data_IF_045016178537
#
_entry.id   IF_045016178537
#
_cell.length_a   1.000
_cell.length_b   1.000
_cell.length_c   1.000
_cell.angle_alpha   90.00
_cell.angle_beta   90.00
_cell.angle_gamma   90.00
#
_symmetry.space_group_name_H-M   'P 1'
#
loop_
_entity.id
_entity.type
_entity.pdbx_description
1 polymer ?
#
# COMPACT_ATOMS: atom_id res chain seq x y z
N UNK A 1 -36.28 -22.88 -11.64
CA UNK A 1 -36.22 -22.15 -10.10
C UNK A 1 -36.07 -20.34 -11.05
N UNK A 2 -36.98 -19.79 -11.39
CA UNK A 2 -36.21 -18.20 -12.01
C UNK A 2 -37.08 -17.12 -11.15
N UNK A 3 -37.35 -17.50 -10.32
CA UNK A 3 -38.63 -16.50 -10.00
C UNK A 3 -37.68 -15.42 -8.93
N UNK A 4 -36.33 -15.48 -8.66
CA UNK A 4 -35.41 -14.58 -7.40
C UNK A 4 -35.35 -13.74 -8.01
N UNK A 5 -34.44 -13.68 -9.41
CA UNK A 5 -33.63 -12.19 -10.17
C UNK A 5 -35.20 -11.18 -10.38
N UNK A 6 -36.24 -11.38 -10.16
CA UNK A 6 -37.13 -10.77 -10.99
C UNK A 6 -37.44 -9.53 -10.23
N UNK A 7 -37.41 -9.62 -8.46
CA UNK A 7 -37.92 -8.96 -7.41
C UNK A 7 -36.40 -7.34 -7.51
N UNK A 8 -35.06 -8.11 -7.90
CA UNK A 8 -34.08 -6.56 -7.65
C UNK A 8 -34.22 -5.42 -9.25
N UNK A 9 -34.79 -5.99 -10.12
CA UNK A 9 -34.67 -4.74 -11.42
C UNK A 9 -35.72 -3.89 -10.74
N UNK A 10 -37.21 -3.65 -10.32
CA UNK A 10 -37.95 -2.67 -10.01
C UNK A 10 -36.56 -1.41 -9.02
N UNK A 11 -35.89 -2.35 -8.23
CA UNK A 11 -34.62 -1.33 -7.33
C UNK A 11 -33.76 -0.50 -8.30
N UNK A 12 -33.07 -1.77 -9.53
CA UNK A 12 -31.92 -1.15 -10.44
C UNK A 12 -32.52 -0.29 -11.10
N UNK A 13 -34.17 0.01 -11.47
CA UNK A 13 -35.11 0.78 -12.14
C UNK A 13 -34.70 1.85 -11.66
N UNK A 14 -35.72 1.68 -9.94
CA UNK A 14 -35.96 3.22 -9.29
C UNK A 14 -34.11 3.77 -8.52
N UNK A 15 -32.81 2.92 -9.60
CA UNK A 15 -31.79 3.27 -8.18
C UNK A 15 -31.90 3.61 -7.11
N UNK A 16 -32.77 2.72 -6.24
CA UNK A 16 -32.76 2.43 -4.71
C UNK A 16 -31.47 2.12 -4.60
N UNK A 17 -30.53 3.14 -4.29
CA UNK A 17 -28.71 2.42 -3.81
C UNK A 17 -29.13 1.77 -2.00
N UNK A 18 -29.97 2.17 -1.12
CA UNK A 18 -30.32 1.80 -0.20
C UNK A 18 -30.78 0.22 0.22
N UNK A 19 -31.57 0.22 -0.77
CA UNK A 19 -32.39 -0.97 -1.40
C UNK A 19 -31.74 -2.47 -1.88
N UNK A 20 -30.98 -1.74 -2.21
CA UNK A 20 -29.83 -2.38 -3.42
C UNK A 20 -28.88 -3.00 -2.36
N UNK A 21 -27.94 -2.17 -1.90
CA UNK A 21 -27.57 -2.70 -0.70
C UNK A 21 -27.78 -3.50 0.11
N UNK A 22 -28.92 -3.06 0.82
CA UNK A 22 -29.04 -4.35 1.61
C UNK A 22 -29.78 -5.82 0.70
N UNK A 23 -30.02 -5.81 -0.47
CA UNK A 23 -30.50 -6.60 -1.48
C UNK A 23 -28.95 -8.09 -1.21
N UNK A 24 -27.28 -7.10 -1.47
CA UNK A 24 -26.30 -7.18 -1.48
C UNK A 24 -26.12 -8.08 -0.14
N UNK A 25 -25.87 -7.42 0.61
CA UNK A 25 -26.06 -8.48 2.25
C UNK A 25 -27.23 -9.42 2.24
N UNK A 26 -28.16 -9.69 2.09
CA UNK A 26 -28.83 -10.66 2.02
C UNK A 26 -28.58 -11.65 0.81
N UNK A 27 -28.30 -11.36 -0.04
CA UNK A 27 -27.72 -12.57 -1.47
C UNK A 27 -26.57 -13.30 -0.67
N UNK A 28 -25.42 -12.21 -0.17
CA UNK A 28 -23.92 -12.71 0.31
C UNK A 28 -24.58 -13.87 1.59
N UNK A 29 -25.24 -13.13 2.79
CA UNK A 29 -25.66 -13.84 3.35
C UNK A 29 -26.30 -15.20 2.94
N UNK A 30 -26.80 -15.18 2.43
CA UNK A 30 -27.69 -16.85 1.82
C UNK A 30 -26.71 -17.29 0.66
N UNK A 31 -25.57 -16.75 0.36
CA UNK A 31 -24.70 -17.68 -0.53
C UNK A 31 -25.20 -17.86 -1.76
N UNK A 32 -25.71 -16.42 -2.55
CA UNK A 32 -26.62 -16.33 -3.31
C UNK A 32 -25.66 -15.95 -4.41
N UNK A 33 -24.58 -16.46 -4.57
CA UNK A 33 -23.22 -16.10 -5.73
C UNK A 33 -23.59 -15.38 -7.37
N UNK A 34 -24.19 -16.44 -7.15
CA UNK A 34 -24.86 -16.09 -9.24
C UNK A 34 -25.86 -14.69 -9.24
N UNK A 35 -27.08 -14.84 -8.57
CA UNK A 35 -27.35 -13.78 -7.95
C UNK A 35 -26.83 -12.18 -8.30
N UNK A 36 -25.75 -12.15 -7.40
CA UNK A 36 -24.69 -11.46 -7.12
C UNK A 36 -24.30 -10.73 -8.33
N UNK A 37 -23.62 -11.98 -9.33
CA UNK A 37 -23.19 -11.65 -10.67
C UNK A 37 -23.99 -11.05 -11.29
N UNK A 38 -25.15 -11.38 -11.66
CA UNK A 38 -25.98 -10.98 -12.39
C UNK A 38 -26.84 -9.37 -12.33
N UNK A 39 -26.72 -9.41 -10.27
CA UNK A 39 -27.53 -7.97 -10.15
C UNK A 39 -25.95 -6.76 -10.29
N UNK A 40 -24.18 -7.21 -10.27
CA UNK A 40 -23.23 -6.73 -10.61
C UNK A 40 -23.59 -6.16 -12.53
N UNK A 41 -23.87 -7.14 -12.80
CA UNK A 41 -23.99 -6.75 -14.46
C UNK A 41 -24.86 -5.72 -14.56
N UNK A 42 -26.43 -5.82 -14.28
CA UNK A 42 -27.56 -5.22 -14.14
C UNK A 42 -26.98 -3.62 -13.70
N UNK A 43 -26.29 -3.62 -12.80
CA UNK A 43 -26.01 -2.37 -12.08
C UNK A 43 -24.76 -1.29 -13.05
N UNK A 44 -24.10 -2.60 -13.82
CA UNK A 44 -23.44 -1.87 -14.58
C UNK A 44 -23.76 -1.01 -16.15
N UNK A 45 -24.69 -2.04 -16.48
CA UNK A 45 -26.05 -1.70 -17.24
C UNK A 45 -26.59 -0.24 -17.49
N UNK A 46 -26.65 -0.55 -16.23
CA UNK A 46 -27.40 1.14 -15.89
C UNK A 46 -26.40 1.65 -15.74
N UNK A 47 -25.64 1.77 -15.12
CA UNK A 47 -24.37 3.02 -14.99
C UNK A 47 -24.24 3.35 -16.35
N UNK A 48 -24.23 2.74 -17.58
CA UNK A 48 -24.06 3.21 -18.77
C UNK A 48 -25.04 4.18 -19.07
N UNK A 49 -26.23 3.55 -18.56
CA UNK A 49 -27.67 4.45 -18.58
C UNK A 49 -27.71 5.76 -18.20
N UNK A 50 -26.69 5.89 -17.12
CA UNK A 50 -26.40 7.41 -16.34
C UNK A 50 -27.13 7.34 -15.00
N UNK A 51 -27.11 6.03 -14.86
CA UNK A 51 -27.88 5.91 -13.17
C UNK A 51 -26.39 5.72 -12.24
N UNK A 52 -26.95 6.39 -11.13
CA UNK A 52 -25.83 6.52 -10.05
C UNK A 52 -25.49 4.99 -9.40
N UNK A 53 -25.23 4.03 -10.23
CA UNK A 53 -25.40 2.90 -8.92
C UNK A 53 -23.73 2.05 -8.44
N UNK A 54 -22.85 3.06 -9.32
CA UNK A 54 -21.65 2.29 -9.09
C UNK A 54 -21.64 1.81 -7.37
N UNK A 55 -21.86 3.00 -6.19
CA UNK A 55 -21.35 2.32 -5.29
C UNK A 55 -22.07 1.14 -4.61
N UNK A 56 -23.34 0.52 -5.23
CA UNK A 56 -23.77 -0.87 -5.10
C UNK A 56 -22.94 -1.60 -6.13
N UNK A 57 -22.75 -1.58 -7.32
CA UNK A 57 -21.32 -2.12 -8.44
C UNK A 57 -20.25 -2.67 -7.40
N UNK A 58 -19.34 -2.06 -6.93
CA UNK A 58 -18.14 -2.16 -6.15
C UNK A 58 -18.35 -3.08 -4.78
N UNK A 59 -19.50 -2.53 -4.28
CA UNK A 59 -20.10 -3.15 -3.02
C UNK A 59 -19.73 -4.50 -3.36
N UNK A 60 -20.71 -4.95 -4.60
CA UNK A 60 -20.96 -6.37 -5.16
C UNK A 60 -19.66 -7.00 -5.33
N UNK A 61 -18.46 -6.19 -5.78
CA UNK A 61 -17.39 -6.72 -6.43
C UNK A 61 -16.14 -6.88 -5.36
N UNK A 62 -16.60 -5.97 -4.18
CA UNK A 62 -15.87 -6.54 -3.23
C UNK A 62 -16.14 -8.02 -2.09
N UNK A 63 -17.54 -7.87 -2.33
CA UNK A 63 -18.51 -9.03 -1.73
C UNK A 63 -17.74 -9.98 -1.95
N UNK A 64 -18.06 -10.00 -3.74
CA UNK A 64 -17.76 -11.30 -4.28
C UNK A 64 -16.32 -11.52 -4.36
N UNK A 65 -15.39 -10.28 -3.95
CA UNK A 65 -14.00 -11.03 -4.26
C UNK A 65 -13.11 -11.51 -2.46
N UNK A 66 -14.19 -10.61 -1.58
CA UNK A 66 -13.87 -11.30 -0.04
C UNK A 66 -14.63 -12.66 0.11
N UNK A 67 -15.66 -12.99 0.24
CA UNK A 67 -15.88 -14.27 0.70
C UNK A 67 -16.44 -15.24 -0.20
N UNK A 68 -16.86 -14.79 -1.53
CA UNK A 68 -17.56 -15.98 -2.39
C UNK A 68 -16.01 -16.80 -2.78
N UNK A 69 -16.54 -18.50 -3.45
CA UNK A 69 -16.15 -19.57 -4.14
C UNK A 69 -14.60 -18.58 -5.15
N UNK A 70 -13.62 -18.97 -5.42
CA UNK A 70 -12.86 -19.31 -6.09
C UNK A 70 -13.26 -18.40 -7.47
N UNK A 71 -14.04 -19.61 -7.96
CA UNK A 71 -14.17 -18.63 -9.41
C UNK A 71 -14.77 -17.58 -9.46
N UNK A 72 -15.58 -17.08 -8.63
CA UNK A 72 -16.74 -16.02 -8.62
C UNK A 72 -15.75 -14.51 -7.62
N UNK A 73 -14.58 -15.21 -7.00
CA UNK A 73 -13.92 -14.11 -6.73
C UNK A 73 -12.84 -13.38 -7.76
N UNK A 74 -12.39 -14.48 -8.53
CA UNK A 74 -11.60 -14.46 -9.59
C UNK A 74 -11.94 -13.97 -10.79
N UNK A 75 -13.62 -13.80 -10.90
CA UNK A 75 -14.39 -13.32 -11.91
C UNK A 75 -14.53 -11.83 -11.94
N UNK A 76 -14.20 -11.31 -10.73
CA UNK A 76 -14.18 -9.78 -10.68
C UNK A 76 -12.82 -9.27 -10.44
N UNK A 77 -12.10 -9.81 -10.69
CA UNK A 77 -10.32 -9.06 -10.86
C UNK A 77 -9.94 -8.87 -12.07
N UNK A 78 -9.68 -7.46 -11.58
CA UNK A 78 -9.98 -6.90 -13.54
C UNK A 78 -8.92 -5.45 -13.24
N UNK A 79 -8.26 -4.96 -14.10
CA UNK A 79 -7.93 -3.41 -13.66
C UNK A 79 -8.89 -2.35 -13.73
N UNK A 80 -8.60 -1.92 -12.40
CA UNK A 80 -9.58 -0.15 -12.47
C UNK A 80 -10.98 -1.40 -11.46
N UNK A 81 -11.42 -2.15 -11.75
CA UNK A 81 -12.30 -3.03 -11.08
C UNK A 81 -12.54 -2.21 -9.70
N UNK A 82 -13.90 -2.02 -9.14
CA UNK A 82 -14.40 -1.70 -7.48
C UNK A 82 -13.46 -0.35 -7.30
N UNK A 83 -12.85 0.70 -8.08
CA UNK A 83 -11.62 1.75 -7.75
C UNK A 83 -11.77 2.14 -6.28
N UNK A 84 -13.57 2.58 -5.68
CA UNK A 84 -13.43 3.30 -4.51
C UNK A 84 -13.97 2.27 -3.59
N UNK A 85 -13.53 0.74 -3.69
CA UNK A 85 -13.42 -0.38 -2.86
C UNK A 85 -12.90 0.07 -1.64
N UNK A 86 -13.12 -0.44 -0.03
CA UNK A 86 -12.30 -0.43 0.87
C UNK A 86 -10.38 -1.11 0.74
N UNK A 87 -10.40 -1.66 -0.53
CA UNK A 87 -8.75 -1.82 -1.04
C UNK A 87 -8.69 -2.64 -2.17
N UNK A 88 -7.90 -2.59 -2.83
CA UNK A 88 -7.54 -3.47 -4.60
C UNK A 88 -8.11 -4.99 -4.59
N UNK A 89 -8.99 -5.27 -5.53
CA UNK A 89 -9.63 -6.52 -4.92
C UNK A 89 -8.52 -7.22 -5.20
N UNK A 90 -7.90 -7.37 -5.37
CA UNK A 90 -6.33 -8.53 -5.33
C UNK A 90 -5.81 -8.78 -4.07
N UNK A 91 -5.73 -7.53 -3.61
CA UNK A 91 -5.16 -7.86 -2.04
C UNK A 91 -6.50 -8.35 -0.84
N UNK A 92 -7.74 -7.66 -1.46
CA UNK A 92 -8.84 -8.11 -0.55
C UNK A 92 -9.48 -9.71 -1.20
N UNK A 93 -9.18 -10.43 -2.16
CA UNK A 93 -9.40 -11.96 -2.37
C UNK A 93 -8.27 -12.83 -2.24
N UNK A 94 -6.77 -11.93 -2.11
CA UNK A 94 -5.65 -13.26 -2.06
C UNK A 94 -6.00 -13.00 -0.32
N UNK A 95 -6.89 -11.82 1.12
CA UNK A 95 -6.57 -11.94 2.26
C UNK A 95 -7.57 -13.08 2.69
N UNK A 96 -8.63 -13.91 1.84
CA UNK A 96 -9.42 -14.98 2.04
C UNK A 96 -9.46 -16.28 1.52
N UNK A 97 -8.32 -16.08 0.29
CA UNK A 97 -7.87 -17.36 -0.55
C UNK A 97 -6.88 -17.56 -0.78
N UNK A 98 -6.42 -18.53 -0.95
CA UNK A 98 -5.21 -18.97 -1.57
C UNK A 98 -4.65 -19.12 -2.95
N UNK A 99 -3.61 -19.15 -3.56
CA UNK A 99 -3.06 -19.02 -4.63
C UNK A 99 -4.14 -19.90 -5.87
N UNK A 100 -4.28 -21.57 -5.14
CA UNK A 100 -4.66 -22.51 -5.51
C UNK A 100 -6.04 -22.63 -5.93
N UNK A 101 -7.05 -21.66 -4.91
CA UNK A 101 -8.18 -21.20 -5.21
C UNK A 101 -8.84 -20.03 -6.52
N UNK A 102 -7.84 -19.26 -6.33
CA UNK A 102 -7.82 -18.11 -7.67
C UNK A 102 -7.15 -18.46 -8.87
N UNK A 103 -6.41 -18.95 -8.59
CA UNK A 103 -5.14 -19.07 -10.53
C UNK A 103 -5.80 -19.33 -11.16
N UNK A 104 -6.78 -20.55 -11.32
CA UNK A 104 -6.84 -21.19 -12.74
C UNK A 104 -8.41 -20.46 -13.37
N UNK A 105 -8.86 -19.00 -12.97
CA UNK A 105 -9.94 -18.55 -13.21
C UNK A 105 -9.69 -16.93 -13.32
N UNK A 106 -8.47 -16.51 -12.98
CA UNK A 106 -8.08 -15.22 -13.39
C UNK A 106 -8.20 -14.89 -14.60
N UNK A 107 -8.56 -14.07 -15.04
CA UNK A 107 -8.53 -13.82 -16.93
C UNK A 107 -7.46 -13.01 -16.98
N UNK A 108 -6.95 -11.90 -16.53
CA UNK A 108 -6.39 -10.67 -16.49
C UNK A 108 -4.76 -11.33 -16.24
N UNK A 109 -3.63 -11.15 -16.69
CA UNK A 109 -2.19 -11.36 -15.93
C UNK A 109 -1.75 -10.99 -15.54
N UNK A 110 -2.14 -9.58 -15.29
CA UNK A 110 -1.65 -8.45 -14.51
C UNK A 110 -2.27 -8.18 -12.84
N UNK A 111 -3.89 -8.74 -13.09
CA UNK A 111 -4.20 -9.13 -11.56
C UNK A 111 -4.14 -10.59 -10.87
N UNK A 112 -3.82 -11.51 -12.09
CA UNK A 112 -3.01 -12.99 -11.54
C UNK A 112 -1.50 -12.23 -10.81
N UNK A 113 -0.60 -11.85 -11.55
CA UNK A 113 0.75 -11.24 -10.70
C UNK A 113 0.80 -10.80 -9.33
N UNK A 114 -0.27 -9.58 -9.16
CA UNK A 114 -0.45 -9.02 -7.97
C UNK A 114 -1.23 -9.72 -7.11
N UNK A 115 -2.12 -10.67 -7.45
CA UNK A 115 -2.57 -11.78 -6.54
C UNK A 115 -1.56 -12.66 -5.69
N UNK A 116 -0.73 -13.07 -6.88
CA UNK A 116 0.63 -14.02 -7.07
C UNK A 116 1.21 -13.20 -5.49
N UNK A 117 1.85 -12.08 -5.89
CA UNK A 117 2.61 -11.42 -5.18
C UNK A 117 2.13 -11.03 -3.65
N UNK A 118 0.37 -10.55 -3.15
CA UNK A 118 -0.23 -11.00 -2.50
C UNK A 118 -0.29 -11.97 -1.39
N UNK A 119 -0.35 -13.18 -2.31
CA UNK A 119 0.31 -14.49 -1.54
C UNK A 119 1.34 -14.88 -0.41
N UNK A 120 2.43 -14.02 -1.60
CA UNK A 120 3.73 -14.41 -1.66
C UNK A 120 4.08 -13.52 0.00
N UNK A 121 3.63 -12.22 0.29
CA UNK A 121 3.80 -11.46 1.44
C UNK A 121 3.12 -11.96 2.89
N UNK A 122 1.57 -13.06 2.17
CA UNK A 122 1.06 -14.09 3.72
C UNK A 122 1.90 -15.04 3.78
N UNK A 123 3.02 -15.60 2.89
CA UNK A 123 3.59 -16.49 3.58
C UNK A 123 3.82 -17.96 2.35
N UNK A 124 3.03 -17.72 0.89
CA UNK A 124 2.81 -18.60 0.11
C UNK A 124 4.64 -18.69 -0.71
N UNK A 125 4.60 -20.30 -1.15
CA UNK A 125 5.47 -20.09 -2.11
C UNK A 125 5.57 -20.76 -3.34
N UNK A 126 5.03 -19.74 -4.61
CA UNK A 126 4.74 -19.66 -5.81
C UNK A 126 5.70 -19.92 -6.18
N UNK A 127 7.16 -20.35 -6.28
CA UNK A 127 7.76 -20.46 -7.43
C UNK A 127 7.67 -21.73 -8.33
N UNK A 128 7.84 -21.32 -9.86
CA UNK A 128 6.75 -22.06 -11.11
C UNK A 128 5.37 -21.99 -11.02
N UNK A 129 4.81 -21.40 -10.42
CA UNK A 129 3.10 -20.71 -10.67
C UNK A 129 3.35 -20.26 -11.71
N UNK A 130 4.07 -19.12 -12.02
CA UNK A 130 3.65 -18.40 -13.25
C UNK A 130 4.41 -17.92 -13.80
N UNK A 131 4.45 -17.46 -15.26
CA UNK A 131 5.72 -17.70 -16.05
C UNK A 131 6.93 -16.17 -16.13
N UNK A 132 7.64 -16.22 -16.06
CA UNK A 132 8.93 -15.34 -16.02
C UNK A 132 8.63 -14.16 -16.41
N UNK A 133 7.95 -14.23 -17.57
CA UNK A 133 7.86 -12.58 -18.35
C UNK A 133 6.45 -11.70 -17.79
N UNK A 134 6.10 -12.21 -16.65
CA UNK A 134 4.83 -11.30 -15.61
C UNK A 134 5.52 -11.16 -14.63
N UNK A 135 6.81 -11.83 -13.97
CA UNK A 135 7.04 -12.03 -12.61
C UNK A 135 7.91 -10.84 -12.48
N UNK A 136 7.83 -9.35 -11.72
CA UNK A 136 8.89 -8.13 -11.54
C UNK A 136 9.28 -8.62 -9.90
N UNK A 137 8.76 -9.40 -9.20
CA UNK A 137 9.78 -9.80 -7.74
C UNK A 137 9.30 -10.95 -7.75
N UNK A 138 10.38 -12.03 -7.00
CA UNK A 138 10.19 -13.50 -6.58
C UNK A 138 8.93 -13.67 -5.69
N UNK A 139 8.85 -14.90 -6.50
CA UNK A 139 7.28 -15.66 -6.08
C UNK A 139 7.40 -16.29 -4.85
N UNK A 140 8.21 -16.09 -3.86
CA UNK A 140 8.45 -16.47 -2.78
C UNK A 140 8.95 -15.10 -2.09
N UNK A 141 8.43 -14.97 -0.42
CA UNK A 141 9.28 -14.37 0.29
C UNK A 141 10.48 -14.31 1.00
N UNK A 142 11.69 -12.94 0.59
CA UNK A 142 13.57 -13.21 0.57
C UNK A 142 13.87 -13.70 2.27
N UNK A 143 14.43 -14.08 2.99
CA UNK A 143 14.94 -14.42 4.13
C UNK A 143 15.34 -13.47 4.93
N UNK A 144 15.50 -12.24 4.42
CA UNK A 144 16.09 -10.76 4.81
C UNK A 144 14.77 -9.84 4.56
N UNK A 145 13.43 -9.70 3.70
CA UNK A 145 12.46 -9.35 4.04
C UNK A 145 11.46 -9.65 5.76
N UNK A 146 10.89 -8.42 5.62
CA UNK A 146 10.35 -8.36 6.74
C UNK A 146 9.11 -9.07 7.15
N UNK A 147 8.71 -9.25 8.23
CA UNK A 147 6.85 -9.82 8.50
C UNK A 147 6.29 -8.65 7.99
N UNK A 148 5.81 -8.07 6.80
CA UNK A 148 4.77 -7.37 6.86
C UNK A 148 3.61 -7.24 7.34
N UNK A 149 3.17 -5.89 7.82
CA UNK A 149 1.74 -5.42 8.37
C UNK A 149 0.63 -6.14 7.03
N UNK A 150 -0.41 -6.70 7.38
CA UNK A 150 -1.23 -7.34 6.74
C UNK A 150 -2.41 -6.96 7.02
N UNK A 151 -3.32 -5.97 5.65
CA UNK A 151 -4.83 -5.58 6.06
C UNK A 151 -5.65 -6.62 6.30
N UNK A 152 -6.35 -6.32 7.36
CA UNK A 152 -7.60 -6.87 7.72
C UNK A 152 -8.85 -6.50 6.87
N UNK A 153 -9.50 -7.72 6.21
CA UNK A 153 -10.95 -7.09 5.75
C UNK A 153 -12.16 -7.08 5.91
N UNK A 154 -13.09 -7.07 6.61
CA UNK A 154 -14.63 -7.47 6.96
C UNK A 154 -15.88 -6.91 5.70
N UNK A 155 -16.87 -6.80 6.17
CA UNK A 155 -17.86 -6.75 5.37
C UNK A 155 -18.14 -5.23 4.54
N UNK A 156 -17.69 -4.70 5.80
CA UNK A 156 -17.98 -3.00 5.40
C UNK A 156 -16.74 -1.82 5.99
N UNK A 157 -15.56 -2.86 6.30
CA UNK A 157 -14.66 -1.84 7.06
C UNK A 157 -12.92 -2.51 6.23
N UNK A 158 -12.16 -2.01 6.80
CA UNK A 158 -10.93 -2.70 6.68
C UNK A 158 -10.10 -1.91 7.88
N UNK A 159 -8.91 -2.52 8.17
CA UNK A 159 -8.32 -2.37 9.24
C UNK A 159 -6.48 -2.24 8.42
N UNK A 160 -5.97 -0.98 8.57
CA UNK A 160 -4.82 -1.37 7.83
C UNK A 160 -3.57 -1.33 8.84
N UNK A 161 -2.93 -1.93 9.76
CA UNK A 161 -1.68 -2.00 10.63
C UNK A 161 -0.56 -0.96 10.02
N UNK A 162 -0.39 -0.42 10.46
CA UNK A 162 1.01 0.06 10.83
C UNK A 162 1.83 -0.39 11.04
N UNK A 163 3.68 -0.73 10.25
CA UNK A 163 4.81 -1.29 11.26
C UNK A 163 5.06 -0.45 12.27
N UNK A 164 6.12 -1.34 13.32
CA UNK A 164 6.51 -1.00 14.25
C UNK A 164 7.48 0.75 14.02
N UNK A 165 7.97 0.77 13.09
CA UNK A 165 8.87 1.65 12.47
C UNK A 165 8.14 3.17 13.16
N UNK A 166 6.85 3.23 12.92
CA UNK A 166 5.77 4.60 12.79
C UNK A 166 6.21 4.74 14.40
N UNK A 167 5.93 4.10 15.36
CA UNK A 167 6.53 4.72 16.50
C UNK A 167 7.70 5.78 16.83
N UNK A 168 7.36 6.98 17.26
CA UNK A 168 8.24 7.88 17.19
C UNK A 168 9.72 7.38 17.43
N UNK A 169 10.57 8.08 17.06
CA UNK A 169 12.01 8.17 17.76
C UNK A 169 11.89 8.54 19.60
N UNK A 170 12.84 8.01 20.48
CA UNK A 170 12.81 8.53 21.59
C UNK A 170 14.02 8.91 21.88
N UNK A 171 14.03 10.14 22.45
CA UNK A 171 15.33 11.03 22.79
C UNK A 171 15.05 12.66 23.01
N UNK A 172 16.43 13.05 23.35
CA UNK A 172 16.22 14.95 23.01
C UNK A 172 16.51 15.34 21.72
N UNK A 173 15.77 16.01 20.89
CA UNK A 173 16.44 16.78 19.61
C UNK A 173 17.78 16.95 19.84
N UNK A 174 18.66 16.85 18.42
CA UNK A 174 19.72 17.38 18.62
C UNK A 174 19.96 18.71 17.29
N UNK A 175 20.84 19.55 17.37
CA UNK A 175 21.38 20.62 16.34
C UNK A 175 21.92 19.48 15.31
N UNK A 176 21.58 20.20 14.63
CA UNK A 176 22.43 18.99 13.24
C UNK A 176 23.20 20.28 12.12
N UNK A 177 24.37 19.60 11.34
CA UNK A 177 24.70 20.34 10.46
C UNK A 177 25.10 19.66 9.18
N UNK A 178 24.76 20.94 8.27
CA UNK A 178 24.57 20.16 7.08
C UNK A 178 25.41 19.69 6.20
N UNK A 179 25.45 18.52 5.49
CA UNK A 179 26.48 17.66 4.63
C UNK A 179 26.99 18.78 3.12
N UNK A 180 27.83 18.04 2.45
CA UNK A 180 27.73 18.77 0.53
C UNK A 180 26.80 18.28 0.16
N UNK A 181 25.56 19.30 0.12
CA UNK A 181 24.54 19.05 -1.09
C UNK A 181 24.92 18.24 -2.39
N UNK A 182 24.19 17.12 -2.92
CA UNK A 182 24.75 16.92 -4.40
C UNK A 182 23.05 16.96 -5.16
N UNK A 183 23.69 16.94 -6.68
CA UNK A 183 22.74 16.74 -6.94
C UNK A 183 21.67 15.51 -6.91
N UNK A 184 20.23 15.63 -7.19
CA UNK A 184 19.25 14.58 -7.46
C UNK A 184 19.74 13.58 -8.00
N UNK A 185 19.23 12.15 -7.18
CA UNK A 185 19.98 10.95 -7.83
C UNK A 185 18.48 10.04 -8.03
N UNK A 186 18.77 8.90 -8.05
CA UNK A 186 17.94 7.91 -8.06
C UNK A 186 17.03 7.25 -6.81
N UNK A 187 17.69 7.42 -5.83
CA UNK A 187 17.44 7.05 -4.19
C UNK A 187 16.43 8.50 -3.85
N UNK A 188 16.61 9.60 -4.13
CA UNK A 188 16.01 10.92 -3.90
C UNK A 188 14.28 10.52 -4.61
N UNK A 189 14.64 10.28 -6.12
CA UNK A 189 13.28 9.87 -6.62
C UNK A 189 12.59 8.82 -6.33
N UNK A 190 12.97 7.86 -6.72
CA UNK A 190 12.16 6.46 -5.68
C UNK A 190 12.42 6.99 -3.94
N UNK A 191 12.25 7.68 -3.33
CA UNK A 191 11.86 7.77 -2.44
C UNK A 191 10.87 8.91 -2.23
N UNK A 192 10.61 9.61 -3.45
CA UNK A 192 9.68 10.56 -3.75
C UNK A 192 8.55 9.88 -4.08
N UNK A 193 8.95 8.71 -5.03
CA UNK A 193 7.76 8.34 -6.06
C UNK A 193 7.08 7.07 -4.99
N UNK A 194 7.81 6.61 -4.05
CA UNK A 194 7.07 6.03 -2.83
C UNK A 194 5.93 6.27 -2.44
N UNK A 195 5.85 7.51 -2.01
CA UNK A 195 4.40 8.66 -1.42
C UNK A 195 4.07 9.30 -2.38
N UNK A 196 4.12 9.04 -3.61
CA UNK A 196 3.35 9.84 -5.21
C UNK A 196 1.95 9.67 -4.99
N UNK A 197 1.10 8.99 -4.48
CA UNK A 197 0.14 8.90 -4.27
C UNK A 197 -0.71 9.87 -3.18
N UNK A 198 0.42 9.42 -1.54
CA UNK A 198 -0.05 11.07 -1.30
C UNK A 198 0.02 12.34 -1.38
N UNK A 199 0.73 12.64 -2.41
CA UNK A 199 1.19 13.82 -2.75
C UNK A 199 -0.32 13.79 -4.14
N UNK A 200 -0.26 13.11 -5.22
CA UNK A 200 -0.86 13.54 -6.29
C UNK A 200 -2.44 12.84 -6.11
N UNK A 201 -2.78 12.16 -5.58
CA UNK A 201 -4.22 11.98 -4.78
C UNK A 201 -4.74 12.51 -3.31
N UNK A 202 -3.92 13.07 -2.76
CA UNK A 202 -4.27 13.65 -1.46
C UNK A 202 -3.91 14.69 -1.18
N UNK A 203 -3.50 15.59 0.17
CA UNK A 203 -2.54 16.67 0.76
C UNK A 203 -1.51 16.41 1.21
N UNK A 204 -0.60 15.34 0.72
CA UNK A 204 0.49 14.86 1.48
C UNK A 204 1.54 15.81 1.16
N UNK A 205 2.75 15.97 1.41
CA UNK A 205 3.68 16.51 1.14
C UNK A 205 4.97 15.36 1.34
N UNK A 206 5.98 15.45 0.19
CA UNK A 206 7.07 15.06 0.63
C UNK A 206 8.48 15.97 0.10
N UNK A 207 9.50 15.82 0.85
CA UNK A 207 10.70 16.04 0.51
C UNK A 207 12.06 15.22 0.70
N UNK A 208 12.91 15.13 -0.12
CA UNK A 208 13.75 14.46 0.27
C UNK A 208 15.24 14.52 -0.41
N UNK A 209 16.20 14.53 0.19
CA UNK A 209 17.95 15.44 0.12
C UNK A 209 18.80 13.78 -0.13
N UNK A 210 19.65 14.27 -0.86
CA UNK A 210 20.88 13.52 -0.68
C UNK A 210 22.58 14.06 -0.78
N UNK A 211 23.56 13.81 0.08
CA UNK A 211 24.23 14.77 0.89
C UNK A 211 25.91 13.42 0.62
N UNK A 212 26.88 14.53 0.79
CA UNK A 212 28.03 13.50 0.88
C UNK A 212 28.20 13.91 2.07
N UNK A 213 28.04 12.73 3.18
CA UNK A 213 28.18 12.54 4.96
C UNK A 213 27.38 11.66 5.34
N UNK A 214 27.35 11.59 6.68
CA UNK A 214 26.25 10.87 7.41
C UNK A 214 25.16 11.13 7.08
N UNK A 215 23.84 10.24 7.86
CA UNK A 215 22.74 10.64 7.77
C UNK A 215 22.21 11.62 8.88
N UNK A 216 22.83 12.44 9.76
CA UNK A 216 22.50 13.27 10.50
C UNK A 216 22.43 14.78 9.15
N UNK A 217 23.60 14.86 8.71
CA UNK A 217 23.90 15.49 7.78
C UNK A 217 22.67 15.46 6.14
N UNK A 218 22.07 14.11 6.04
CA UNK A 218 20.74 14.79 5.18
C UNK A 218 19.84 14.81 6.07
N UNK A 219 19.36 14.69 7.59
CA UNK A 219 18.69 15.37 7.34
C UNK A 219 18.56 16.47 8.46
N UNK A 220 19.62 17.19 8.39
CA UNK A 220 20.14 18.46 8.39
C UNK A 220 19.60 19.38 7.16
N UNK A 221 19.64 18.62 6.05
CA UNK A 221 18.76 19.81 4.90
C UNK A 221 17.50 19.65 4.50
N UNK A 222 16.91 19.06 5.53
CA UNK A 222 15.07 18.88 5.81
C UNK A 222 14.44 19.68 7.00
N UNK A 223 15.47 19.83 8.00
CA UNK A 223 15.20 20.40 9.15
C UNK A 223 16.47 20.89 10.10
N UNK A 224 16.45 22.10 10.71
CA UNK A 224 17.36 22.03 12.12
C UNK A 224 17.45 20.98 13.34
N UNK A 225 17.15 20.78 13.75
CA UNK A 225 17.03 20.04 14.62
C UNK A 225 15.87 18.76 14.63
N UNK A 226 16.47 17.50 15.13
CA UNK A 226 15.31 16.02 15.28
C UNK A 226 15.98 15.21 15.83
N UNK A 227 14.99 14.42 16.48
CA UNK A 227 15.36 13.06 17.36
C UNK A 227 15.88 12.55 16.37
N UNK A 228 16.91 11.43 16.30
CA UNK A 228 17.10 10.61 15.28
C UNK A 228 17.76 9.18 16.07
N UNK A 229 16.94 8.43 15.36
CA UNK A 229 17.33 6.82 16.20
C UNK A 229 17.18 5.56 14.67
N UNK A 230 18.55 4.81 15.64
CA UNK A 230 18.64 4.12 14.31
C UNK A 230 17.97 2.60 14.31
N UNK A 231 17.52 2.31 13.06
CA UNK A 231 16.38 1.19 13.40
C UNK A 231 17.03 0.07 12.09
N UNK A 232 16.66 -1.03 12.58
CA UNK A 232 17.26 -2.34 11.75
C UNK A 232 16.37 -1.87 10.07
N UNK A 233 17.35 -2.43 9.23
CA UNK A 233 16.95 -2.56 7.90
C UNK A 233 15.52 -3.15 7.25
N UNK A 234 15.18 -4.26 7.67
CA UNK A 234 13.97 -4.83 8.16
C UNK A 234 13.18 -4.46 8.49
N UNK A 235 13.20 -3.14 9.54
CA UNK A 235 12.25 -2.02 9.81
C UNK A 235 12.01 -1.18 9.09
N UNK A 236 12.85 -0.64 8.00
CA UNK A 236 12.86 0.30 7.50
C UNK A 236 12.33 -0.04 6.07
N UNK A 237 12.57 -1.53 5.32
CA UNK A 237 11.81 -2.20 4.63
C UNK A 237 9.97 -2.22 4.91
N UNK A 238 10.02 -2.71 6.30
CA UNK A 238 8.28 -2.70 6.11
C UNK A 238 7.53 -1.36 6.30
N UNK A 239 8.15 -0.08 6.76
CA UNK A 239 7.93 1.50 6.81
C UNK A 239 8.07 1.52 5.04
N UNK A 240 9.02 1.32 4.25
CA UNK A 240 9.04 1.47 2.73
C UNK A 240 7.67 0.19 2.41
N UNK A 241 7.46 -0.69 2.33
CA UNK A 241 6.56 -0.94 1.40
C UNK A 241 4.97 -0.61 2.39
N UNK A 242 4.74 -0.52 3.54
CA UNK A 242 3.38 -0.01 4.04
C UNK A 242 3.39 1.74 3.53
N UNK A 243 3.98 2.58 3.28
CA UNK A 243 3.77 3.74 2.31
C UNK A 243 3.60 3.77 0.97
N UNK A 244 4.40 2.64 0.47
CA UNK A 244 3.92 2.29 -0.95
C UNK A 244 2.80 1.63 -1.24
N UNK A 245 2.48 0.31 -0.68
CA UNK A 245 1.11 0.23 -0.52
C UNK A 245 0.04 1.20 -0.04
N UNK A 246 -0.01 2.33 0.56
CA UNK A 246 -0.91 2.74 1.62
C UNK A 246 -1.23 4.33 0.05
N UNK A 247 -2.58 4.62 0.66
CA UNK A 247 -2.84 5.59 0.10
C UNK A 247 -2.85 7.23 0.22
N UNK A 248 -2.34 7.13 1.67
CA UNK A 248 -2.56 7.94 2.35
C UNK A 248 -3.61 8.35 2.78
N UNK A 249 -4.26 9.84 3.30
CA UNK A 249 -4.80 9.95 3.89
C UNK A 249 -6.46 9.68 2.83
N UNK A 250 -6.05 10.27 1.81
CA UNK A 250 -7.51 10.56 0.60
C UNK A 250 -7.23 9.78 -0.14
N UNK A 251 -5.96 9.27 -0.53
CA UNK A 251 -5.69 8.60 -1.86
C UNK A 251 -6.32 7.53 -1.89
N UNK A 252 -6.12 6.39 -3.03
CA UNK A 252 -6.29 5.00 -2.74
C UNK A 252 -5.44 4.33 -2.56
N UNK A 253 -5.61 3.40 -1.69
CA UNK A 253 -4.47 2.04 -1.17
C UNK A 253 -3.92 1.84 -2.87
N UNK A 254 -2.74 1.43 -2.65
CA UNK A 254 -2.17 0.14 -3.84
C UNK A 254 -2.27 -1.34 -4.10
N UNK A 255 -2.19 -1.94 -2.76
CA UNK A 255 -1.95 -3.09 -1.86
C UNK A 255 -0.56 -3.49 -1.68
N UNK A 256 -0.87 -4.38 -0.83
CA UNK A 256 0.39 -4.61 -0.22
C UNK A 256 1.79 -5.44 -1.56
N UNK A 257 0.99 -5.77 -2.41
CA UNK A 257 1.55 -6.51 -3.95
C UNK A 257 2.70 -5.12 -4.07
N UNK A 258 1.94 -4.23 -4.81
CA UNK A 258 2.23 -2.79 -5.20
C UNK A 258 3.37 -2.39 -3.59
N UNK A 259 3.22 -2.33 -2.52
CA UNK A 259 3.52 -2.10 -1.68
C UNK A 259 5.34 -2.73 -1.57
N UNK A 260 5.38 -3.91 -1.81
CA UNK A 260 6.76 -4.76 -1.87
C UNK A 260 7.37 -4.05 -2.71
N UNK A 261 6.88 -4.35 -4.22
CA UNK A 261 7.44 -4.00 -5.61
C UNK A 261 8.38 -2.06 -5.31
N UNK A 262 7.57 -1.48 -4.23
CA UNK A 262 8.00 -0.14 -4.07
C UNK A 262 8.76 -0.07 -2.63
N UNK A 263 9.00 -0.93 -2.47
CA UNK A 263 10.24 -1.00 -1.06
C UNK A 263 11.27 -1.76 -2.10
N UNK A 264 11.41 -3.00 -2.74
CA UNK A 264 12.09 -3.72 -3.51
C UNK A 264 12.93 -1.95 -4.52
N UNK A 265 12.36 -1.46 -5.24
CA UNK A 265 12.51 -0.59 -6.56
C UNK A 265 13.41 0.60 -5.81
N UNK A 266 12.68 0.77 -4.09
CA UNK A 266 14.00 1.85 -3.04
C UNK A 266 14.84 1.54 -2.66
N UNK A 267 15.03 0.49 -1.87
CA UNK A 267 16.28 -0.60 -2.38
C UNK A 267 17.33 -0.87 -2.82
N UNK A 268 16.85 -0.95 -4.20
CA UNK A 268 17.91 -0.82 -5.40
C UNK A 268 18.22 0.22 -5.50
N UNK A 269 17.51 1.33 -5.79
CA UNK A 269 18.20 2.59 -5.75
C UNK A 269 18.99 3.28 -4.79
N UNK A 270 18.55 3.06 -3.21
CA UNK A 270 19.60 3.13 -2.58
C UNK A 270 20.61 2.91 -2.47
N UNK A 271 20.78 1.11 -2.79
CA UNK A 271 22.61 1.11 -2.94
C UNK A 271 22.58 0.87 -4.32
N UNK A 272 22.36 1.70 -5.64
CA UNK A 272 22.95 1.72 -6.28
C UNK A 272 22.94 0.77 -7.50
N UNK A 273 22.15 -0.67 -6.98
CA UNK A 273 21.79 -1.49 -7.77
C UNK A 273 20.69 -1.11 -9.26
N UNK A 274 21.25 -1.88 -10.50
CA UNK A 274 20.14 -1.00 -11.64
C UNK A 274 19.29 -2.32 -11.33
N UNK A 275 18.12 -2.01 -11.69
CA UNK A 275 16.89 -2.95 -12.07
C UNK A 275 16.69 -3.85 -13.23
N UNK A 276 17.05 -5.16 -13.27
CA UNK A 276 16.99 -6.05 -13.93
C UNK A 276 15.72 -6.35 -15.06
N UNK A 277 16.29 -6.46 -15.73
CA UNK A 277 14.90 -7.35 -16.91
C UNK A 277 13.95 -8.38 -16.55
N UNK A 278 14.25 -8.38 -15.57
CA UNK A 278 13.80 -10.21 -15.05
C UNK A 278 14.11 -9.96 -13.26
N UNK A 279 13.67 -9.34 -12.95
CA UNK A 279 13.87 -9.09 -11.00
C UNK A 279 13.58 -9.76 -10.37
N UNK A 280 12.58 -10.72 -11.01
CA UNK A 280 11.63 -11.74 -9.90
C UNK A 280 12.41 -13.23 -9.95
N UNK A 281 13.37 -13.39 -11.07
CA UNK A 281 13.99 -14.23 -11.02
C UNK A 281 15.76 -14.44 -11.03
N UNK A 282 16.42 -13.46 -11.32
CA UNK A 282 17.30 -13.12 -10.64
C UNK A 282 17.73 -13.01 -9.39
N UNK A 283 18.89 -14.02 -9.07
CA UNK A 283 19.07 -14.33 -7.54
C UNK A 283 20.30 -13.66 -7.41
N UNK A 284 21.27 -13.12 -8.37
CA UNK A 284 22.52 -12.31 -7.73
C UNK A 284 21.60 -10.54 -7.68
N UNK A 285 20.62 -10.40 -8.14
CA UNK A 285 19.93 -9.01 -7.91
C UNK A 285 19.53 -9.09 -6.05
N UNK A 286 18.41 -10.24 -6.10
CA UNK A 286 18.55 -10.67 -4.85
C UNK A 286 19.34 -10.47 -3.82
N UNK A 287 20.21 -11.05 -3.85
CA UNK A 287 21.59 -10.91 -3.28
C UNK A 287 22.37 -9.77 -2.78
N UNK A 288 22.35 -8.93 -4.10
CA UNK A 288 23.15 -7.70 -3.98
C UNK A 288 21.76 -6.81 -3.24
N UNK A 289 20.62 -7.13 -3.24
CA UNK A 289 19.68 -6.21 -2.20
C UNK A 289 20.11 -6.80 -0.88
N UNK A 290 19.90 -8.29 -0.24
CA UNK A 290 19.96 -8.43 0.70
C UNK A 290 21.03 -8.53 1.35
N UNK A 291 22.36 -8.06 0.83
CA UNK A 291 23.41 -7.18 1.20
C UNK A 291 23.08 -6.09 1.64
N UNK A 292 22.73 -5.63 0.36
CA UNK A 292 22.23 -3.42 1.04
C UNK A 292 21.77 -3.11 1.91
N UNK A 293 20.73 -4.46 2.65
CA UNK A 293 19.80 -4.11 3.90
C UNK A 293 21.29 -3.98 5.16
N UNK A 294 21.98 -5.46 5.47
CA UNK A 294 22.65 -5.20 6.18
C UNK A 294 23.49 -4.23 6.59
N UNK A 295 24.32 -3.61 5.04
CA UNK A 295 25.57 -2.57 4.60
C UNK A 295 25.39 -1.25 5.26
N UNK A 296 23.45 -0.98 4.19
CA UNK A 296 23.49 0.39 4.79
C UNK A 296 22.76 0.78 6.30
N UNK A 297 22.75 1.94 6.90
CA UNK A 297 22.72 2.28 8.14
C UNK A 297 21.09 3.13 7.68
N UNK A 298 19.85 2.46 8.69
CA UNK A 298 19.00 3.11 8.84
C UNK A 298 18.65 3.60 10.22
N UNK A 299 17.66 4.80 9.76
CA UNK A 299 17.31 5.81 10.74
C UNK A 299 16.28 6.15 10.59
N UNK A 300 15.30 6.13 11.31
CA UNK A 300 14.21 6.90 11.79
C UNK A 300 14.81 7.99 12.14
N UNK A 301 13.32 9.28 12.07
CA UNK A 301 13.87 10.98 12.64
C UNK A 301 12.68 11.61 13.03
N UNK A 302 12.63 12.46 13.48
CA UNK A 302 11.22 13.13 13.98
C UNK A 302 11.64 14.73 13.89
N UNK A 303 11.48 15.87 13.30
CA UNK A 303 11.61 17.46 13.73
C UNK A 303 11.49 17.51 15.36
N UNK A 304 12.11 18.57 15.47
CA UNK A 304 11.94 18.82 17.13
C UNK A 304 10.82 20.08 17.14
N UNK A 305 10.94 20.68 15.77
CA UNK A 305 10.03 21.32 16.05
C UNK A 305 8.47 21.67 14.82
N UNK A 306 8.27 22.53 14.76
CA UNK A 306 6.68 22.67 13.59
C UNK A 306 5.59 21.59 13.62
N UNK A 307 4.68 21.50 12.14
CA UNK A 307 3.56 20.83 12.19
C UNK A 307 4.03 19.58 11.97
N UNK A 308 4.95 19.05 12.12
CA UNK A 308 5.56 17.36 12.18
C UNK A 308 6.01 17.06 13.25
N UNK A 309 5.86 17.73 13.97
CA UNK A 309 6.24 17.28 15.43
C UNK A 309 4.89 17.04 16.58
N UNK A 310 3.68 17.46 15.70
CA UNK A 310 2.46 16.76 16.14
C UNK A 310 2.28 15.40 15.49
N UNK A 311 2.23 14.43 16.51
CA UNK A 311 2.38 13.12 16.45
C UNK A 311 1.71 12.16 15.85
N UNK A 312 -0.01 12.95 15.48
CA UNK A 312 -1.17 12.18 14.75
C UNK A 312 -1.10 12.46 14.02
N UNK A 313 0.06 12.46 12.97
CA UNK A 313 -0.58 12.08 11.85
C UNK A 313 -0.25 10.74 10.96
N UNK A 314 -1.15 10.06 10.47
CA UNK A 314 -1.48 8.39 10.83
C UNK A 314 -0.27 8.30 9.26
N UNK A 315 -0.10 8.65 8.18
CA UNK A 315 0.59 8.94 7.22
C UNK A 315 1.76 9.48 7.51
N UNK A 316 3.38 8.64 7.38
CA UNK A 316 4.72 9.96 7.54
C UNK A 316 5.62 9.12 7.39
N UNK A 317 6.37 9.37 6.91
CA UNK A 317 7.70 8.62 6.39
C UNK A 317 8.92 9.89 6.64
N UNK A 318 9.79 9.54 7.63
CA UNK A 318 10.70 10.17 7.74
C UNK A 318 12.07 8.95 8.70
N UNK A 319 12.49 8.87 7.62
CA UNK A 319 13.50 8.07 7.18
C UNK A 319 14.79 8.71 6.72
N UNK A 320 16.09 8.15 7.25
CA UNK A 320 17.17 8.90 6.71
C UNK A 320 18.05 7.08 6.54
N UNK A 321 19.07 6.91 5.56
CA UNK A 321 19.77 5.97 5.04
C UNK A 321 21.38 6.74 4.38
N UNK A 322 22.29 6.07 5.57
CA UNK A 322 23.67 6.30 5.62
C UNK A 322 24.66 4.97 3.96
N UNK A 323 25.20 5.51 3.29
CA UNK A 323 25.97 3.87 2.93
C UNK A 323 27.51 4.48 3.02
N UNK A 324 27.84 3.73 4.40
CA UNK A 324 29.40 4.04 4.82
C UNK A 324 30.64 3.94 3.77
N UNK A 325 29.94 3.19 2.86
CA UNK A 325 31.14 2.79 2.24
C UNK A 325 31.49 3.78 0.90
N UNK A 326 30.10 4.26 0.35
CA UNK A 326 30.26 5.79 -0.56
C UNK A 326 30.23 7.06 0.15
N UNK A 327 29.96 6.96 1.73
CA UNK A 327 30.04 8.54 2.37
C UNK A 327 28.48 8.86 1.86
N UNK A 328 28.16 8.15 1.49
CA UNK A 328 26.38 9.28 0.98
C UNK A 328 25.29 8.82 1.77
N UNK A 329 24.46 10.24 2.06
CA UNK A 329 23.23 9.60 3.16
C UNK A 329 22.12 10.13 2.30
N UNK A 330 20.84 9.73 2.29
CA UNK A 330 19.79 10.62 1.78
C UNK A 330 18.76 10.49 2.84
N UNK A 331 17.76 11.78 3.19
CA UNK A 331 16.76 11.82 4.35
C UNK A 331 15.39 11.92 3.14
N UNK A 332 14.30 11.41 4.06
CA UNK A 332 12.88 12.03 3.33
C UNK A 332 11.94 12.41 3.84
N UNK A 333 11.39 13.43 4.49
CA UNK A 333 10.12 13.50 5.48
C UNK A 333 9.13 13.92 4.20
N UNK A 334 8.45 12.77 4.55
CA UNK A 334 6.95 12.90 4.04
C UNK A 334 5.28 12.52 5.09
N UNK A 335 4.57 13.16 4.84
CA UNK A 335 3.28 13.55 5.96
C UNK A 335 2.49 13.38 5.15
N UNK A 336 1.10 12.86 5.61
CA UNK A 336 -0.25 13.25 5.08
C UNK A 336 -1.31 13.39 5.89
N UNK A 337 -2.20 14.02 6.07
CA UNK A 337 -3.42 14.35 7.34
C UNK A 337 -4.93 14.20 6.83
N UNK A 338 -5.86 13.66 7.46
CA UNK A 338 -7.16 14.40 7.30
C UNK A 338 -7.19 15.57 7.85
N UNK A 339 -8.10 16.43 7.33
CA UNK A 339 -8.35 18.03 7.27
C UNK A 339 -9.14 17.53 9.36
N UNK A 340 -10.24 16.61 9.24
CA UNK A 340 -10.97 16.34 10.39
C UNK A 340 -9.76 16.18 11.60
N UNK A 341 -9.27 15.59 11.81
CA UNK A 341 -8.14 15.44 12.92
C UNK A 341 -7.28 16.37 13.48
N UNK A 342 -8.11 17.81 13.15
CA UNK A 342 -7.77 18.90 14.26
C UNK A 342 -7.50 18.36 15.79
N UNK A 343 -6.81 19.07 16.67
CA UNK A 343 -6.51 18.51 17.74
C UNK A 343 -7.93 19.22 18.33
N UNK A 344 -8.66 18.72 18.87
CA UNK A 344 -9.83 19.60 19.95
C UNK A 344 -9.05 20.26 20.79
N UNK A 345 -9.25 21.64 20.23
CA UNK A 345 -8.59 22.75 21.10
C UNK A 345 -9.50 22.61 22.52
N UNK A 346 -8.93 22.88 23.92
CA UNK A 346 -9.14 21.95 24.85
C UNK A 346 -9.92 22.46 25.09
N UNK A 347 -11.09 21.88 26.08
CA UNK A 347 -12.09 22.60 26.97
C UNK A 347 -11.72 22.61 28.09
N UNK A 348 -10.53 23.95 28.09
CA UNK A 348 -10.33 24.36 29.29
C UNK A 348 -10.59 25.57 29.37
N UNK A 349 -11.89 25.67 29.78
CA UNK A 349 -11.88 27.43 30.82
C UNK A 349 -13.64 27.31 30.83
N UNK A 350 -12.94 27.38 32.15
CA UNK A 350 -14.54 28.04 33.80
C UNK A 350 -14.81 27.51 34.58
N UNK A 351 -14.37 27.81 35.67
CA UNK A 351 -14.76 28.23 37.16
C UNK A 351 -14.69 27.06 37.72
#
# INVERSE_FOLDING_TARGET
MATSASHLQPLVDSADVPGLLRAVDGCSAAREWEQLVDLARRCRDAIELGKQLWPVAMHIEYRLAYEAPGPYAAGVLRPGAARFALGPLTEVAASTHSWSELADDIADPASAAAVAQERVIRGEDLRGALDGDTIELPLRRQTWEPDYALPTYRDREALFPGPDALTPPVGEPSALAPGRPLARDPGVEALETLVEVWTSQSKGRVSAAVVEGDAAAAIASLTTDAVVDPIAGHHALAWLQWCGASGGAYGHRRGGAAGRFAAWWTLAALAGEPWPDQAGTDERFARALAAAVDELEWFRWSPASGPAADQHDRWHLHLAVHDPADGLAWAVAASDRRADEAPSEGADASC
#
